data_IF_028509273219
#
_entry.id   IF_028509273219
#
_cell.length_a   1.000
_cell.length_b   1.000
_cell.length_c   1.000
_cell.angle_alpha   90.00
_cell.angle_beta   90.00
_cell.angle_gamma   90.00
#
_symmetry.space_group_name_H-M   'P 1'
#
loop_
_entity.id
_entity.type
_entity.pdbx_description
1 polymer ?
#
# COMPACT_ATOMS: atom_id res chain seq x y z
N UNK A 1 -7.08 -4.37 -21.41
CA UNK A 1 -5.81 -5.20 -20.86
C UNK A 1 -4.85 -3.89 -20.06
N UNK A 2 -5.05 -4.25 -18.70
CA UNK A 2 -4.31 -3.20 -17.69
C UNK A 2 -2.72 -3.80 -17.55
N UNK A 3 -1.83 -3.30 -18.35
CA UNK A 3 -0.80 -3.51 -18.08
C UNK A 3 -0.43 -3.08 -16.99
N UNK A 4 -0.08 -3.66 -16.18
CA UNK A 4 1.09 -3.20 -14.85
C UNK A 4 2.36 -3.28 -15.35
N UNK A 5 3.00 -1.84 -14.14
CA UNK A 5 4.80 -2.24 -14.76
C UNK A 5 4.99 -3.20 -13.42
N UNK A 6 5.29 -4.48 -14.19
CA UNK A 6 6.29 -5.35 -13.44
C UNK A 6 7.80 -5.02 -12.73
N UNK A 7 8.21 -5.28 -11.63
CA UNK A 7 9.06 -4.62 -11.01
C UNK A 7 10.02 -5.49 -10.61
N UNK A 8 9.75 -6.89 -10.19
CA UNK A 8 10.04 -8.21 -10.58
C UNK A 8 9.28 -9.29 -10.54
N UNK A 9 9.35 -10.51 -10.87
CA UNK A 9 8.28 -11.64 -10.48
C UNK A 9 9.03 -12.37 -9.72
N UNK A 10 8.41 -12.37 -8.30
CA UNK A 10 8.45 -13.61 -7.23
C UNK A 10 7.02 -13.92 -7.02
N UNK A 11 7.14 -15.65 -7.38
CA UNK A 11 5.73 -16.10 -6.74
C UNK A 11 5.68 -15.96 -4.72
N UNK A 12 4.21 -15.95 -4.66
CA UNK A 12 4.16 -16.48 -3.15
C UNK A 12 3.99 -17.93 -2.89
N UNK A 13 4.44 -18.65 -2.29
CA UNK A 13 5.40 -19.55 -2.09
C UNK A 13 3.44 -20.67 -1.84
N UNK A 14 3.13 -21.80 -1.99
CA UNK A 14 2.11 -22.49 -2.12
C UNK A 14 2.30 -22.74 -0.55
N UNK A 15 1.42 -22.22 0.52
CA UNK A 15 1.25 -22.66 1.78
C UNK A 15 0.13 -22.35 2.57
N UNK A 16 -0.50 -22.92 3.00
CA UNK A 16 -1.46 -21.69 4.32
C UNK A 16 -0.97 -20.97 4.81
N UNK A 17 -2.10 -20.12 4.54
CA UNK A 17 -2.43 -18.40 5.14
C UNK A 17 -3.74 -17.79 5.60
N UNK A 18 -3.27 -17.57 6.78
CA UNK A 18 -4.45 -16.93 7.37
C UNK A 18 -4.17 -15.17 6.21
N UNK A 19 -5.16 -15.15 6.29
CA UNK A 19 -5.55 -14.12 5.45
C UNK A 19 -6.47 -12.49 5.87
N UNK A 20 -5.71 -11.81 6.28
CA UNK A 20 -6.59 -10.09 6.62
C UNK A 20 -6.78 -9.71 5.44
N UNK A 21 -8.16 -8.64 5.55
CA UNK A 21 -8.70 -8.13 4.79
C UNK A 21 -9.12 -6.69 5.58
N UNK A 22 -8.44 -5.76 5.44
CA UNK A 22 -8.93 -4.44 5.78
C UNK A 22 -9.42 -3.26 4.90
N UNK A 23 -10.69 -2.90 5.21
CA UNK A 23 -10.89 -1.80 4.23
C UNK A 23 -10.65 -0.73 5.04
N UNK A 24 -10.30 0.47 3.87
CA UNK A 24 -9.58 1.27 4.96
C UNK A 24 -10.33 2.78 4.04
N UNK A 25 -10.47 3.95 4.21
CA UNK A 25 -11.13 5.43 3.93
C UNK A 25 -10.19 5.72 4.69
N UNK A 26 -8.76 6.70 3.42
CA UNK A 26 -8.03 7.48 3.95
C UNK A 26 -8.58 8.93 3.32
N UNK A 27 -9.15 10.09 4.55
CA UNK A 27 -9.86 11.79 4.16
C UNK A 27 -8.80 12.76 4.72
N UNK A 28 -9.02 13.55 3.61
CA UNK A 28 -8.56 15.06 3.95
C UNK A 28 -9.49 15.86 3.35
N UNK A 29 -9.32 17.13 4.20
CA UNK A 29 -10.41 18.72 4.07
C UNK A 29 -9.27 19.45 4.11
N UNK A 30 -9.83 20.63 4.01
CA UNK A 30 -9.15 21.98 3.55
C UNK A 30 -8.38 22.22 4.77
N UNK A 31 -8.96 21.66 6.12
CA UNK A 31 -7.96 22.27 7.17
C UNK A 31 -7.05 20.76 8.10
N UNK A 32 -7.46 19.58 7.41
CA UNK A 32 -6.83 18.21 8.06
C UNK A 32 -5.91 18.01 6.47
N UNK A 33 -5.30 17.80 6.54
CA UNK A 33 -4.20 16.52 5.64
C UNK A 33 -4.08 15.50 6.40
N UNK A 34 -4.13 14.66 5.76
CA UNK A 34 -4.76 12.90 5.93
C UNK A 34 -3.00 12.05 5.57
N UNK A 35 -2.59 11.48 6.78
CA UNK A 35 -1.01 11.12 7.10
C UNK A 35 -1.14 9.19 7.61
N UNK A 36 -1.47 8.74 5.88
CA UNK A 36 -1.57 7.06 5.79
C UNK A 36 -0.69 6.15 6.47
N UNK A 37 0.63 7.22 6.70
CA UNK A 37 1.77 6.31 7.63
C UNK A 37 2.78 7.57 8.00
N UNK A 38 1.78 7.53 9.11
CA UNK A 38 2.81 8.95 10.03
C UNK A 38 4.02 8.64 10.51
N UNK A 39 4.21 7.23 10.39
CA UNK A 39 5.83 7.10 10.88
C UNK A 39 6.81 6.81 10.21
N UNK A 40 6.41 6.80 8.47
CA UNK A 40 7.07 6.86 7.90
C UNK A 40 7.16 5.74 7.03
N UNK A 41 7.96 5.02 6.56
CA UNK A 41 8.65 4.03 6.04
C UNK A 41 8.91 2.68 6.83
N UNK A 42 7.90 1.44 6.26
CA UNK A 42 7.70 0.68 7.74
C UNK A 42 7.42 -1.01 6.76
N UNK A 43 7.01 -1.87 7.95
CA UNK A 43 6.46 -2.98 7.63
C UNK A 43 5.46 -3.28 8.25
N UNK A 44 4.42 -4.11 7.89
CA UNK A 44 2.89 -4.39 8.50
C UNK A 44 3.14 -5.62 9.23
N UNK A 45 4.41 -6.23 9.28
CA UNK A 45 4.70 -7.43 9.93
C UNK A 45 4.44 -8.80 9.50
N UNK A 46 3.76 -8.66 8.40
CA UNK A 46 2.96 -10.19 7.87
C UNK A 46 4.36 -10.45 7.30
N UNK A 47 3.95 -11.59 6.00
CA UNK A 47 4.67 -12.01 5.43
C UNK A 47 4.82 -11.55 3.45
N UNK A 48 3.24 -11.45 3.84
CA UNK A 48 3.04 -10.54 2.23
C UNK A 48 1.46 -9.75 2.46
N UNK A 49 1.38 -8.09 1.64
CA UNK A 49 1.14 -7.26 1.63
C UNK A 49 0.64 -6.55 0.52
N UNK A 50 -1.05 -6.75 0.16
CA UNK A 50 -0.87 -6.53 -0.87
C UNK A 50 -2.19 -5.15 -1.00
N UNK A 51 -1.29 -3.96 -1.43
CA UNK A 51 -2.52 -2.70 -1.27
C UNK A 51 -3.08 -2.19 -2.55
N UNK A 52 -4.72 -2.98 -2.72
CA UNK A 52 -5.35 -2.30 -3.99
C UNK A 52 -6.08 -1.02 -3.67
N UNK A 53 -5.76 -0.41 -4.73
CA UNK A 53 -6.76 1.06 -4.85
C UNK A 53 -7.98 0.68 -5.43
N UNK A 54 -8.65 1.32 -4.39
CA UNK A 54 -10.50 0.87 -4.84
C UNK A 54 -11.18 2.48 -5.51
N UNK A 55 -10.47 3.40 -5.15
CA UNK A 55 -10.89 4.77 -5.12
C UNK A 55 -10.48 5.67 -4.73
N UNK A 56 -9.75 6.83 -5.72
CA UNK A 56 -9.94 8.18 -5.67
C UNK A 56 -10.40 9.43 -6.14
N UNK A 57 -10.76 10.18 -5.00
CA UNK A 57 -11.44 11.39 -4.98
C UNK A 57 -11.25 12.54 -4.48
N UNK A 58 -10.63 13.55 -5.75
CA UNK A 58 -10.49 14.91 -5.05
C UNK A 58 -8.53 15.01 -4.25
N UNK A 59 -8.31 13.77 -4.31
CA UNK A 59 -6.93 13.10 -3.95
C UNK A 59 -5.79 14.02 -4.65
N UNK A 60 -5.12 14.69 -4.09
CA UNK A 60 -3.36 15.02 -4.35
C UNK A 60 -2.44 14.24 -3.49
N UNK A 61 -1.27 14.01 -3.57
CA UNK A 61 -0.56 13.18 -3.05
C UNK A 61 -0.88 12.13 -2.84
N UNK A 62 -0.49 10.83 -1.92
CA UNK A 62 -1.36 9.34 -1.56
C UNK A 62 -0.42 8.72 -2.69
N UNK A 63 1.26 8.84 -3.13
CA UNK A 63 1.57 8.31 -3.12
C UNK A 63 2.23 7.25 -2.94
N UNK A 64 2.88 6.13 -3.27
CA UNK A 64 3.10 5.03 -2.53
C UNK A 64 5.01 4.71 -3.03
N UNK A 65 5.62 4.29 -1.85
CA UNK A 65 7.35 4.36 -1.89
C UNK A 65 7.23 3.03 -1.99
N UNK A 66 8.35 2.55 -2.48
CA UNK A 66 8.78 1.05 -1.88
C UNK A 66 10.58 1.26 -1.98
N UNK A 67 10.94 0.75 -0.45
CA UNK A 67 12.60 0.75 -0.65
C UNK A 67 12.84 -0.83 -0.08
N UNK A 68 14.39 -1.25 -0.17
CA UNK A 68 15.13 -1.67 0.59
C UNK A 68 14.63 -1.75 2.16
N UNK A 69 15.12 -2.79 2.80
CA UNK A 69 15.29 -2.20 4.40
C UNK A 69 15.79 -1.54 5.02
N UNK A 70 16.85 -1.09 4.25
CA UNK A 70 17.92 -0.09 5.04
C UNK A 70 17.48 1.03 4.54
N UNK A 71 16.50 1.72 4.11
CA UNK A 71 15.70 3.08 3.11
C UNK A 71 17.20 3.85 2.42
N UNK A 72 18.06 2.81 1.69
CA UNK A 72 18.97 3.49 1.34
C UNK A 72 19.12 3.68 -0.51
N UNK A 73 17.44 2.60 -0.91
CA UNK A 73 16.84 2.58 -2.27
C UNK A 73 15.63 2.52 -2.30
N UNK A 74 15.56 3.30 -3.07
CA UNK A 74 13.77 3.22 -3.73
C UNK A 74 13.58 2.73 -5.45
N UNK A 75 12.89 1.17 -5.28
CA UNK A 75 12.80 0.70 -5.68
C UNK A 75 11.70 0.74 -6.91
N UNK A 76 10.55 1.39 -5.82
CA UNK A 76 9.11 1.76 -6.59
C UNK A 76 8.80 3.16 -6.09
N UNK A 77 8.24 4.07 -6.92
CA UNK A 77 7.48 5.27 -6.64
C UNK A 77 6.54 4.63 -7.87
N UNK A 78 5.64 5.32 -7.34
CA UNK A 78 4.43 6.30 -8.43
C UNK A 78 2.89 5.70 -7.65
N UNK A 79 1.88 6.17 -8.33
CA UNK A 79 0.29 6.69 -7.80
C UNK A 79 -0.13 4.80 -8.31
N UNK A 80 -0.64 5.11 -6.97
CA UNK A 80 -1.84 3.92 -7.32
C UNK A 80 -3.31 4.18 -7.54
N UNK A 81 -3.95 4.28 -9.04
CA UNK A 81 -5.01 4.37 -9.41
C UNK A 81 -5.86 3.08 -9.09
N UNK A 82 -7.48 3.61 -9.24
CA UNK A 82 -8.63 2.26 -9.07
C UNK A 82 -8.03 1.21 -10.23
N UNK A 83 -8.19 0.42 -9.11
CA UNK A 83 -7.89 -1.24 -9.87
C UNK A 83 -6.69 -2.02 -10.21
N UNK A 84 -5.82 -0.93 -9.61
CA UNK A 84 -4.27 -1.24 -9.25
C UNK A 84 -4.05 -1.82 -8.26
N UNK A 85 -3.14 -2.43 -7.81
CA UNK A 85 -2.49 -3.05 -6.54
C UNK A 85 -0.96 -2.93 -6.57
N UNK A 86 -0.59 -3.11 -5.65
CA UNK A 86 0.70 -3.34 -5.17
C UNK A 86 1.03 -4.32 -4.03
N UNK A 87 1.47 -5.66 -4.85
CA UNK A 87 1.80 -6.54 -3.85
C UNK A 87 3.58 -6.61 -3.38
N UNK A 88 3.62 -7.34 -2.29
CA UNK A 88 5.41 -6.85 -1.78
C UNK A 88 5.32 -7.92 -0.56
N UNK A 89 6.37 -8.07 -0.48
CA UNK A 89 7.15 -9.42 0.41
C UNK A 89 7.26 -8.24 1.38
N UNK A 90 6.27 -8.37 2.81
CA UNK A 90 6.88 -7.70 3.48
C UNK A 90 8.17 -7.85 4.32
N UNK A 91 8.47 -9.03 4.48
CA UNK A 91 9.72 -9.27 5.38
C UNK A 91 10.92 -8.48 4.62
N UNK A 92 11.25 -8.11 3.33
CA UNK A 92 12.18 -7.84 2.65
C UNK A 92 12.24 -6.26 2.27
N UNK A 93 10.83 -5.77 2.39
CA UNK A 93 10.43 -4.65 1.44
C UNK A 93 9.85 -3.83 2.83
N UNK A 94 10.33 -1.86 2.86
CA UNK A 94 9.77 -1.36 3.14
C UNK A 94 8.60 -0.17 2.39
N UNK A 95 7.86 0.25 3.02
CA UNK A 95 6.52 0.53 1.90
C UNK A 95 6.06 1.82 3.05
N UNK A 96 5.81 2.68 2.03
CA UNK A 96 5.67 4.56 2.83
C UNK A 96 4.88 5.02 1.74
N UNK A 97 3.34 5.45 2.49
CA UNK A 97 2.41 6.51 1.44
C UNK A 97 2.24 8.20 1.73
N UNK A 98 2.67 8.41 0.63
CA UNK A 98 2.69 10.52 1.16
C UNK A 98 1.06 10.90 2.14
N UNK A 99 1.43 12.05 2.10
CA UNK A 99 0.40 12.36 2.66
C UNK A 99 -0.88 12.75 1.76
N UNK A 100 -2.16 13.02 2.20
CA UNK A 100 -3.06 13.18 1.16
C UNK A 100 -3.44 14.73 1.51
N UNK A 101 -4.03 15.08 0.33
CA UNK A 101 -4.61 16.84 0.92
C UNK A 101 -5.30 16.68 -0.60
N UNK A 102 -6.31 17.32 -0.21
CA UNK A 102 -7.77 17.74 -1.22
C UNK A 102 -6.59 18.56 -2.95
N UNK A 103 -7.39 18.28 -3.68
CA UNK A 103 -6.70 18.84 -5.09
C UNK A 103 -7.69 20.08 -5.41
N UNK A 104 -8.89 19.95 -4.90
CA UNK A 104 -9.72 21.36 -4.76
C UNK A 104 -10.23 21.52 -3.60
N UNK A 105 -10.86 22.52 -3.07
CA UNK A 105 -11.51 22.84 -1.54
C UNK A 105 -12.41 21.98 -1.91
N UNK A 106 -12.56 21.14 -0.36
CA UNK A 106 -13.45 20.35 0.15
C UNK A 106 -12.67 19.13 0.27
N UNK A 107 -13.39 17.94 0.38
CA UNK A 107 -13.04 16.65 0.94
C UNK A 107 -12.46 16.22 -0.08
N UNK A 108 -11.53 15.24 0.23
CA UNK A 108 -10.45 14.41 -0.44
C UNK A 108 -10.35 12.83 -0.06
N UNK A 109 -11.20 12.17 -0.53
CA UNK A 109 -11.47 10.70 -0.37
C UNK A 109 -10.12 9.41 -0.97
N UNK A 110 -9.65 8.70 -0.29
CA UNK A 110 -9.04 7.42 -1.04
C UNK A 110 -9.16 6.43 -0.23
N UNK A 111 -9.59 5.40 -0.69
CA UNK A 111 -10.04 3.95 -0.43
C UNK A 111 -9.02 2.91 -0.89
N UNK A 112 -8.97 2.14 -0.05
CA UNK A 112 -8.09 1.22 -0.27
C UNK A 112 -8.25 -0.20 0.27
N UNK A 113 -8.15 -1.84 -0.35
CA UNK A 113 -8.32 -2.90 0.76
C UNK A 113 -7.03 -3.29 0.40
N UNK A 114 -6.87 -3.21 2.11
CA UNK A 114 -5.28 -4.10 2.35
C UNK A 114 -5.35 -5.79 2.70
N UNK A 115 -4.94 -6.48 1.72
CA UNK A 115 -5.05 -7.81 2.04
C UNK A 115 -3.93 -7.77 2.36
N UNK A 116 -3.77 -9.09 3.60
CA UNK A 116 -2.58 -9.83 4.61
C UNK A 116 -2.39 -11.21 4.50
N UNK A 117 -1.03 -11.63 4.27
CA UNK A 117 -0.89 -12.85 4.35
C UNK A 117 0.20 -13.32 5.54
N UNK A 118 -0.46 -14.06 6.30
CA UNK A 118 0.66 -14.36 7.73
C UNK A 118 0.76 -16.35 7.05
N UNK A 119 2.15 -16.84 6.53
CA UNK A 119 2.18 -17.98 6.74
C UNK A 119 1.98 -18.68 8.20
N UNK A 120 1.34 -19.55 8.55
CA UNK A 120 0.63 -20.23 9.81
C UNK A 120 1.76 -21.26 10.24
N UNK A 121 3.06 -20.48 10.93
CA UNK A 121 4.29 -21.61 11.10
C UNK A 121 3.84 -22.74 11.96
N UNK A 122 2.23 -22.43 12.72
CA UNK A 122 2.10 -23.70 13.60
C UNK A 122 1.33 -24.88 13.24
N UNK A 123 1.27 -25.19 11.87
CA UNK A 123 0.59 -26.25 11.32
C UNK A 123 1.31 -27.42 10.29
N UNK A 124 2.07 -27.84 11.17
CA UNK A 124 2.70 -29.44 10.39
C UNK A 124 2.55 -30.38 11.78
#
# INVERSE_FOLDING_TARGET
>A
MIRGSLISQQYIPAKKYQVGCHQIRVRATDEFNAYPTPEGFHQDGFDYVAINCINRNNVNGGESFISNLDENEIIFHGTLTPGKALVLNDRSLKHYVSPITPLFPGEALRDVVVITLHNDRNTT
#
